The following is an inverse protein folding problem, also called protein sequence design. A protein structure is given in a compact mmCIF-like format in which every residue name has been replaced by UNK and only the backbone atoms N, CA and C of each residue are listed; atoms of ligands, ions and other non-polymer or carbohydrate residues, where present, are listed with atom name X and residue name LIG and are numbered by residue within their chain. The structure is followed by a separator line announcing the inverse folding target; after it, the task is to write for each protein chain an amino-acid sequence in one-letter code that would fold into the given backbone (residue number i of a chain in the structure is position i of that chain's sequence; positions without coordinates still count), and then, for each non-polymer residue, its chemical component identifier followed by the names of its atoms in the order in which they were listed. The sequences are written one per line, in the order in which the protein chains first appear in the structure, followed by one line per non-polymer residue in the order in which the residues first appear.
data_IF_232569388217
#
_entry.id   IF_232569388217
#
_cell.length_a   1.000
_cell.length_b   1.000
_cell.length_c   1.000
_cell.angle_alpha   90.00
_cell.angle_beta   90.00
_cell.angle_gamma   90.00
#
_symmetry.space_group_name_H-M   'P 1'
#
loop_
_entity.id
_entity.type
_entity.pdbx_description
1 polymer ?
2 polymer ?
3 polymer ?
4 water ?
#
loop_
_entity_poly.entity_id
_entity_poly.type
_entity_poly.pdbx_seq_one_letter_code
_entity_poly.pdbx_strand_id
2 'polyribonucleotide' 'GUAGGACCAUG' ?
3 'polydeoxyribonucleotide' '(DC)(DC)(DA)(DT)(DG)(DG)(DT)(DC)(DC)(DT)(DA)' ?
#
# COMPACT_ATOMS: atom_id res chain seq x y z
N UNK A 2 -24.31 -1.65 18.08
CA UNK A 2 -23.08 -2.15 18.69
C UNK A 2 -22.95 -1.73 20.14
N UNK A 3 -21.73 -1.39 20.53
CA UNK A 3 -21.45 -0.98 21.90
C UNK A 3 -22.02 0.40 22.22
N UNK A 4 -22.25 0.66 23.50
CA UNK A 4 -22.85 1.90 23.96
C UNK A 4 -22.09 2.42 25.16
N UNK A 5 -21.92 3.73 25.22
CA UNK A 5 -21.09 4.31 26.27
C UNK A 5 -21.81 4.32 27.63
N UNK A 6 -21.04 4.13 28.69
CA UNK A 6 -21.58 4.23 30.05
C UNK A 6 -22.17 5.62 30.29
N UNK A 7 -23.20 5.69 31.12
CA UNK A 7 -23.97 6.89 31.28
C UNK A 7 -23.13 8.02 31.86
N UNK A 8 -22.13 7.69 32.65
CA UNK A 8 -21.29 8.69 33.30
C UNK A 8 -19.97 8.83 32.59
N UNK A 9 -19.97 8.58 31.28
CA UNK A 9 -18.72 8.63 30.48
C UNK A 9 -17.96 9.94 30.67
N UNK A 10 -18.67 11.06 30.64
CA UNK A 10 -18.06 12.37 30.83
C UNK A 10 -17.22 12.49 32.13
N UNK A 11 -17.81 12.10 33.25
CA UNK A 11 -17.16 12.20 34.56
C UNK A 11 -15.92 11.33 34.65
N UNK A 12 -16.05 10.13 34.11
CA UNK A 12 -14.97 9.19 34.00
C UNK A 12 -13.88 9.80 33.15
N UNK A 13 -14.28 10.42 32.05
CA UNK A 13 -13.27 10.96 31.12
C UNK A 13 -12.45 12.05 31.78
N UNK A 14 -13.15 12.99 32.39
CA UNK A 14 -12.47 14.06 33.13
C UNK A 14 -11.55 13.45 34.21
N UNK A 15 -12.07 12.52 35.00
CA UNK A 15 -11.22 11.95 36.04
C UNK A 15 -10.00 11.24 35.43
N UNK A 16 -10.19 10.53 34.32
CA UNK A 16 -9.10 9.84 33.70
C UNK A 16 -8.05 10.82 33.20
N UNK A 17 -8.46 11.84 32.45
CA UNK A 17 -7.46 12.75 31.87
C UNK A 17 -6.82 13.63 32.95
N UNK A 18 -7.54 13.93 34.02
CA UNK A 18 -6.92 14.68 35.11
C UNK A 18 -5.64 14.04 35.65
N UNK A 19 -5.60 12.72 35.69
CA UNK A 19 -4.44 12.01 36.20
C UNK A 19 -3.34 11.87 35.15
N UNK A 20 -3.67 12.11 33.88
CA UNK A 20 -2.69 11.97 32.78
C UNK A 20 -2.13 13.32 32.31
N UNK A 21 -3.00 14.30 32.14
CA UNK A 21 -2.63 15.64 31.69
C UNK A 21 -3.86 16.54 31.80
N UNK A 22 -3.99 17.26 32.93
CA UNK A 22 -5.16 18.10 33.20
C UNK A 22 -5.43 19.20 32.17
N UNK A 23 -4.43 19.60 31.37
CA UNK A 23 -4.66 20.66 30.38
C UNK A 23 -5.49 20.16 29.19
N UNK A 24 -5.46 18.84 29.00
CA UNK A 24 -6.26 18.18 27.97
C UNK A 24 -7.64 17.68 28.42
N UNK A 25 -7.96 17.77 29.70
CA UNK A 25 -9.21 17.15 30.21
C UNK A 25 -10.48 17.66 29.54
N UNK A 26 -10.54 18.97 29.30
CA UNK A 26 -11.72 19.52 28.65
C UNK A 26 -11.88 19.03 27.22
N UNK A 27 -10.77 18.98 26.48
CA UNK A 27 -10.82 18.53 25.10
C UNK A 27 -11.19 17.06 25.04
N UNK A 28 -10.63 16.28 25.95
CA UNK A 28 -10.85 14.86 25.90
C UNK A 28 -12.29 14.57 26.24
N UNK A 29 -12.84 15.31 27.19
CA UNK A 29 -14.23 15.08 27.61
C UNK A 29 -15.25 15.26 26.47
N UNK A 30 -15.02 16.30 25.68
CA UNK A 30 -15.83 16.61 24.50
C UNK A 30 -15.71 15.51 23.43
N UNK A 31 -14.52 14.98 23.22
CA UNK A 31 -14.39 13.86 22.28
C UNK A 31 -15.17 12.65 22.84
N UNK A 32 -15.06 12.37 24.15
CA UNK A 32 -15.86 11.27 24.69
C UNK A 32 -17.36 11.56 24.53
N UNK A 33 -17.78 12.82 24.66
CA UNK A 33 -19.17 13.15 24.38
C UNK A 33 -19.58 12.86 22.96
N UNK A 34 -18.71 13.23 22.02
CA UNK A 34 -18.98 12.95 20.64
C UNK A 34 -19.15 11.43 20.40
N UNK A 35 -18.31 10.62 21.04
CA UNK A 35 -18.38 9.17 20.85
C UNK A 35 -19.59 8.57 21.56
N UNK A 36 -19.98 9.19 22.65
CA UNK A 36 -21.21 8.79 23.35
C UNK A 36 -22.37 8.92 22.40
N UNK A 37 -22.36 10.03 21.68
CA UNK A 37 -23.43 10.29 20.72
C UNK A 37 -23.26 9.45 19.46
N UNK A 38 -22.01 9.07 19.16
CA UNK A 38 -21.64 8.40 17.92
C UNK A 38 -20.72 7.20 18.19
N UNK A 39 -21.24 6.20 18.89
CA UNK A 39 -20.41 5.12 19.43
C UNK A 39 -19.81 4.24 18.34
N UNK A 40 -20.39 4.27 17.15
CA UNK A 40 -19.80 3.52 16.02
C UNK A 40 -18.61 4.22 15.41
N UNK A 41 -18.36 5.47 15.80
CA UNK A 41 -17.16 6.18 15.37
C UNK A 41 -15.97 5.80 16.23
N UNK A 42 -16.21 5.01 17.26
CA UNK A 42 -15.20 4.76 18.28
C UNK A 42 -14.29 3.66 17.79
N UNK A 43 -13.00 3.95 17.73
CA UNK A 43 -12.07 2.99 17.17
C UNK A 43 -11.74 1.97 18.24
N UNK A 44 -11.58 0.72 17.81
CA UNK A 44 -11.16 -0.33 18.74
C UNK A 44 -9.76 -0.01 19.31
N UNK A 45 -9.47 -0.52 20.50
CA UNK A 45 -8.20 -0.22 21.16
C UNK A 45 -7.07 -1.12 20.66
N UNK A 51 -10.76 -4.82 26.25
CA UNK A 51 -11.29 -3.54 26.74
C UNK A 51 -12.37 -2.96 25.84
N UNK A 52 -13.63 -3.27 26.15
CA UNK A 52 -14.76 -2.99 25.27
C UNK A 52 -15.05 -1.49 25.07
N UNK A 53 -15.41 -1.14 23.86
CA UNK A 53 -15.76 0.26 23.53
C UNK A 53 -16.86 0.76 24.44
N UNK A 54 -16.62 1.93 25.04
CA UNK A 54 -17.61 2.62 25.86
C UNK A 54 -17.58 2.31 27.34
N UNK A 55 -16.73 1.38 27.75
CA UNK A 55 -16.60 1.01 29.15
C UNK A 55 -15.69 1.97 29.92
N UNK A 56 -15.75 1.88 31.25
CA UNK A 56 -14.89 2.71 32.09
C UNK A 56 -13.41 2.51 31.75
N UNK A 57 -13.09 1.24 31.53
CA UNK A 57 -11.74 0.79 31.27
C UNK A 57 -11.24 1.39 29.96
N UNK A 58 -12.11 1.31 28.97
CA UNK A 58 -11.87 1.87 27.61
C UNK A 58 -11.59 3.36 27.68
N UNK A 59 -12.43 4.07 28.42
CA UNK A 59 -12.25 5.51 28.55
C UNK A 59 -10.88 5.86 29.18
N UNK A 60 -10.57 5.17 30.28
CA UNK A 60 -9.27 5.37 30.90
C UNK A 60 -8.11 5.07 29.95
N UNK A 61 -8.15 3.96 29.22
CA UNK A 61 -7.08 3.69 28.25
C UNK A 61 -6.98 4.77 27.17
N UNK A 62 -8.15 5.20 26.74
CA UNK A 62 -8.25 6.20 25.71
C UNK A 62 -7.61 7.53 26.14
N UNK A 63 -7.71 7.87 27.43
CA UNK A 63 -7.06 9.10 27.88
C UNK A 63 -5.53 9.04 27.63
N UNK A 64 -4.92 7.90 27.92
CA UNK A 64 -3.50 7.75 27.65
C UNK A 64 -3.25 7.80 26.17
N UNK A 65 -4.08 7.13 25.38
CA UNK A 65 -3.86 7.19 23.93
C UNK A 65 -3.99 8.61 23.35
N UNK A 66 -4.98 9.36 23.87
CA UNK A 66 -5.25 10.73 23.39
C UNK A 66 -4.07 11.60 23.72
N UNK A 67 -3.52 11.40 24.92
CA UNK A 67 -2.37 12.18 25.33
C UNK A 67 -1.13 11.79 24.52
N UNK A 68 -0.89 10.50 24.36
CA UNK A 68 0.29 10.05 23.59
C UNK A 68 0.23 10.55 22.15
N UNK A 69 -0.98 10.60 21.57
CA UNK A 69 -1.12 11.16 20.25
C UNK A 69 -0.53 12.56 20.07
N UNK A 70 -0.50 13.34 21.13
CA UNK A 70 -0.08 14.73 21.04
C UNK A 70 1.43 14.86 21.31
N UNK A 71 2.04 13.80 21.82
CA UNK A 71 3.50 13.78 22.01
C UNK A 71 4.17 13.64 20.63
N UNK A 72 5.32 14.31 20.44
CA UNK A 72 6.05 14.30 19.17
C UNK A 72 6.37 12.92 18.65
N UNK A 73 5.97 12.67 17.41
CA UNK A 73 6.26 11.40 16.74
C UNK A 73 7.57 11.54 15.93
N UNK A 74 8.49 10.60 16.06
CA UNK A 74 9.79 10.72 15.38
C UNK A 74 9.77 10.02 14.02
N UNK A 75 10.22 10.73 12.98
CA UNK A 75 10.27 10.06 11.68
C UNK A 75 11.27 8.90 11.74
N UNK A 76 10.92 7.76 11.14
CA UNK A 76 11.81 6.61 11.13
C UNK A 76 11.76 5.92 9.80
N UNK A 77 12.94 5.63 9.23
CA UNK A 77 12.89 4.76 8.05
C UNK A 77 12.41 3.39 8.45
N UNK A 78 11.98 2.57 7.50
CA UNK A 78 11.57 1.19 7.80
C UNK A 78 12.63 0.40 8.57
N UNK A 79 12.17 -0.59 9.32
CA UNK A 79 13.05 -1.46 10.12
C UNK A 79 13.41 -2.71 9.32
N UNK A 80 13.11 -2.67 8.03
CA UNK A 80 13.23 -3.84 7.16
C UNK A 80 14.55 -3.90 6.43
N UNK A 81 14.88 -5.07 5.87
CA UNK A 81 16.06 -5.22 5.05
C UNK A 81 15.67 -4.91 3.61
N UNK A 82 16.39 -3.99 2.95
CA UNK A 82 15.98 -3.69 1.56
C UNK A 82 16.26 -4.88 0.64
N UNK A 83 15.45 -5.03 -0.40
CA UNK A 83 15.67 -6.05 -1.41
C UNK A 83 16.79 -5.61 -2.32
N UNK A 84 17.85 -6.42 -2.36
CA UNK A 84 19.02 -6.18 -3.20
C UNK A 84 18.66 -6.02 -4.65
N UNK A 85 17.57 -6.66 -5.07
CA UNK A 85 17.23 -6.62 -6.50
C UNK A 85 16.78 -5.22 -6.93
N UNK A 86 16.28 -4.41 -6.00
CA UNK A 86 15.90 -3.03 -6.38
C UNK A 86 17.12 -2.26 -6.84
N UNK A 87 18.27 -2.49 -6.20
CA UNK A 87 19.47 -1.82 -6.66
C UNK A 87 19.93 -2.31 -8.02
N UNK A 88 19.74 -3.58 -8.28
CA UNK A 88 20.11 -4.15 -9.58
C UNK A 88 19.27 -3.48 -10.66
N UNK A 89 17.98 -3.36 -10.37
CA UNK A 89 17.08 -2.70 -11.33
C UNK A 89 17.48 -1.25 -11.54
N UNK A 90 17.82 -0.53 -10.46
CA UNK A 90 18.25 0.85 -10.57
C UNK A 90 19.47 0.92 -11.48
N UNK A 91 20.38 -0.01 -11.27
CA UNK A 91 21.65 -0.01 -11.98
C UNK A 91 21.51 -0.39 -13.47
N UNK A 92 20.79 -1.47 -13.76
CA UNK A 92 20.81 -2.03 -15.10
C UNK A 92 19.70 -1.49 -16.00
N UNK A 93 18.68 -0.89 -15.41
CA UNK A 93 17.65 -0.32 -16.26
C UNK A 93 17.62 1.19 -16.15
N UNK A 94 17.66 1.73 -14.94
CA UNK A 94 17.53 3.18 -14.77
C UNK A 94 18.87 3.90 -14.81
N UNK A 95 19.95 3.14 -14.94
CA UNK A 95 21.29 3.73 -15.14
C UNK A 95 21.84 4.50 -13.92
N UNK A 96 21.43 4.13 -12.72
CA UNK A 96 22.05 4.68 -11.51
C UNK A 96 23.43 4.07 -11.37
N UNK A 97 24.48 4.92 -11.31
CA UNK A 97 25.81 4.33 -11.22
C UNK A 97 25.99 3.44 -10.00
N UNK A 98 26.85 2.44 -10.13
CA UNK A 98 27.13 1.44 -9.10
C UNK A 98 27.48 2.10 -7.77
N UNK A 99 28.27 3.15 -7.90
CA UNK A 99 28.86 3.82 -6.75
C UNK A 99 27.83 4.66 -6.00
N UNK A 100 26.64 4.78 -6.57
CA UNK A 100 25.63 5.57 -5.93
C UNK A 100 24.48 4.71 -5.46
N UNK A 101 24.58 3.40 -5.65
CA UNK A 101 23.43 2.57 -5.26
C UNK A 101 23.18 2.53 -3.75
N UNK A 102 24.22 2.53 -2.95
CA UNK A 102 24.02 2.43 -1.49
C UNK A 102 23.30 3.70 -0.97
N UNK A 103 23.69 4.82 -1.55
CA UNK A 103 23.06 6.12 -1.29
C UNK A 103 21.60 6.16 -1.73
N UNK A 104 21.31 5.71 -2.95
CA UNK A 104 19.93 5.62 -3.41
C UNK A 104 19.09 4.76 -2.46
N UNK A 105 19.68 3.67 -1.97
CA UNK A 105 18.96 2.78 -1.08
C UNK A 105 18.58 3.47 0.23
N UNK A 106 19.54 4.24 0.74
CA UNK A 106 19.32 4.94 2.00
C UNK A 106 18.32 6.09 1.83
N UNK A 107 18.48 6.87 0.78
CA UNK A 107 17.58 7.95 0.54
C UNK A 107 16.17 7.50 0.26
N UNK A 108 16.02 6.34 -0.39
CA UNK A 108 14.70 5.77 -0.58
C UNK A 108 14.05 5.42 0.77
N UNK A 109 14.82 4.86 1.67
CA UNK A 109 14.30 4.50 2.97
C UNK A 109 13.95 5.77 3.75
N UNK A 110 14.78 6.81 3.69
CA UNK A 110 14.43 8.05 4.41
C UNK A 110 13.16 8.67 3.82
N UNK A 111 13.01 8.57 2.50
CA UNK A 111 11.88 9.18 1.81
C UNK A 111 10.61 8.52 2.28
N UNK A 112 10.66 7.20 2.46
CA UNK A 112 9.46 6.50 2.92
C UNK A 112 9.15 6.90 4.39
N UNK A 113 10.19 7.05 5.21
CA UNK A 113 10.03 7.54 6.57
C UNK A 113 9.32 8.91 6.55
N UNK A 114 9.79 9.79 5.69
CA UNK A 114 9.23 11.14 5.61
C UNK A 114 7.77 11.07 5.18
N UNK A 115 7.48 10.32 4.12
CA UNK A 115 6.11 10.20 3.66
C UNK A 115 5.20 9.70 4.78
N UNK A 116 5.73 8.86 5.62
CA UNK A 116 4.91 8.25 6.64
C UNK A 116 4.61 9.20 7.79
N UNK A 117 5.29 10.35 7.83
CA UNK A 117 4.97 11.31 8.91
C UNK A 117 4.31 12.61 8.44
N UNK A 118 4.22 12.84 7.14
CA UNK A 118 3.68 14.12 6.68
C UNK A 118 2.23 14.29 7.08
N UNK A 119 1.43 13.23 7.05
CA UNK A 119 0.05 13.33 7.50
C UNK A 119 -0.11 13.70 8.99
N UNK A 120 0.72 13.10 9.84
CA UNK A 120 0.76 13.45 11.24
C UNK A 120 1.17 14.92 11.41
N UNK A 121 2.13 15.39 10.65
CA UNK A 121 2.57 16.80 10.82
C UNK A 121 1.42 17.72 10.35
N UNK A 122 0.71 17.31 9.31
CA UNK A 122 -0.39 18.08 8.78
C UNK A 122 -1.52 18.23 9.84
N UNK A 123 -1.82 17.13 10.56
CA UNK A 123 -2.82 17.20 11.63
C UNK A 123 -2.38 18.11 12.77
N UNK A 124 -1.14 18.01 13.15
CA UNK A 124 -0.58 18.86 14.21
C UNK A 124 -0.64 20.35 13.86
N UNK A 125 -0.28 20.67 12.64
CA UNK A 125 -0.30 22.07 12.20
C UNK A 125 -1.71 22.61 12.26
N UNK A 126 -2.64 21.90 11.64
CA UNK A 126 -4.01 22.34 11.66
C UNK A 126 -4.52 22.49 13.10
N UNK A 127 -4.23 21.51 13.95
CA UNK A 127 -4.66 21.55 15.35
C UNK A 127 -4.16 22.82 16.04
N UNK A 128 -2.90 23.16 15.79
CA UNK A 128 -2.33 24.36 16.43
C UNK A 128 -3.12 25.59 15.98
N UNK A 129 -3.60 25.60 14.75
CA UNK A 129 -4.29 26.80 14.23
C UNK A 129 -5.78 26.82 14.62
N UNK A 130 -6.48 25.70 14.55
CA UNK A 130 -7.91 25.73 14.80
C UNK A 130 -8.42 25.28 16.19
N UNK A 131 -7.59 24.64 16.99
CA UNK A 131 -8.03 24.32 18.34
C UNK A 131 -8.36 25.58 19.20
N UNK A 132 -7.59 26.66 19.06
CA UNK A 132 -8.02 27.90 19.76
C UNK A 132 -9.44 28.37 19.41
N UNK A 133 -9.97 27.96 18.26
CA UNK A 133 -11.38 28.24 17.92
C UNK A 133 -12.37 27.19 18.28
N UNK A 134 -11.98 26.24 19.10
CA UNK A 134 -12.95 25.30 19.63
C UNK A 134 -13.07 24.01 18.87
N UNK A 135 -12.37 23.90 17.73
CA UNK A 135 -12.26 22.59 17.08
C UNK A 135 -11.34 21.79 17.98
N UNK A 136 -11.59 20.49 18.05
CA UNK A 136 -10.75 19.61 18.86
C UNK A 136 -10.13 18.53 18.00
N UNK A 137 -8.82 18.43 18.11
CA UNK A 137 -8.09 17.37 17.44
C UNK A 137 -8.25 16.03 18.14
N UNK A 138 -8.89 15.10 17.45
CA UNK A 138 -9.00 13.76 17.95
C UNK A 138 -7.68 13.01 17.85
N UNK A 139 -6.76 13.35 18.73
CA UNK A 139 -5.46 12.73 18.74
C UNK A 139 -5.53 11.28 19.23
N UNK A 140 -4.53 10.52 18.86
CA UNK A 140 -4.51 9.13 19.28
C UNK A 140 -5.38 8.49 18.24
N UNK A 141 -5.80 7.27 18.49
CA UNK A 141 -6.46 6.53 17.42
C UNK A 141 -7.94 6.41 17.68
N UNK A 142 -8.54 7.45 18.28
CA UNK A 142 -9.80 7.30 18.99
C UNK A 142 -11.05 7.25 18.12
N UNK A 143 -11.09 8.10 17.12
CA UNK A 143 -12.27 8.25 16.31
C UNK A 143 -11.91 7.76 14.94
N UNK A 144 -12.70 6.81 14.46
CA UNK A 144 -12.49 6.24 13.15
C UNK A 144 -12.77 7.26 12.04
N UNK A 145 -11.79 7.52 11.19
CA UNK A 145 -11.98 8.33 9.98
C UNK A 145 -12.37 9.79 10.26
N UNK A 146 -12.14 10.27 11.48
CA UNK A 146 -12.40 11.65 11.89
C UNK A 146 -11.13 12.19 12.57
N UNK A 147 -10.70 13.37 12.17
CA UNK A 147 -9.53 14.00 12.79
C UNK A 147 -9.87 15.18 13.67
N UNK A 148 -10.91 15.95 13.33
CA UNK A 148 -11.34 17.07 14.15
C UNK A 148 -12.85 17.10 14.34
N UNK A 149 -13.29 17.53 15.50
CA UNK A 149 -14.71 17.66 15.78
C UNK A 149 -15.01 19.00 16.42
N UNK A 150 -16.28 19.39 16.35
CA UNK A 150 -16.68 20.68 16.88
C UNK A 150 -18.14 20.64 17.29
N UNK A 151 -18.46 21.13 18.48
CA UNK A 151 -19.90 21.32 18.83
C UNK A 151 -20.25 22.79 18.59
N UNK A 152 -21.10 23.07 17.59
CA UNK A 152 -21.34 24.44 17.18
C UNK A 152 -22.43 25.09 18.03
N UNK A 153 -22.75 26.34 17.68
CA UNK A 153 -23.70 27.17 18.42
C UNK A 153 -25.07 26.50 18.53
N UNK A 154 -25.44 25.80 17.48
CA UNK A 154 -26.73 25.13 17.42
C UNK A 154 -26.70 23.77 18.12
N UNK A 155 -25.59 23.46 18.79
CA UNK A 155 -25.40 22.17 19.46
C UNK A 155 -25.48 21.00 18.48
N UNK A 156 -24.87 21.17 17.32
CA UNK A 156 -24.79 20.13 16.31
C UNK A 156 -23.30 19.76 16.16
N UNK A 157 -22.99 18.46 16.14
CA UNK A 157 -21.61 17.97 15.92
C UNK A 157 -21.19 18.16 14.50
N UNK A 158 -20.04 18.84 14.33
CA UNK A 158 -19.35 18.96 13.07
C UNK A 158 -18.05 18.18 13.13
N UNK A 159 -17.68 17.60 11.99
CA UNK A 159 -16.46 16.79 11.98
C UNK A 159 -15.72 16.91 10.69
N UNK A 160 -14.42 16.66 10.76
CA UNK A 160 -13.56 16.89 9.61
C UNK A 160 -12.50 15.83 9.57
N UNK A 161 -12.25 15.35 8.35
CA UNK A 161 -11.22 14.35 8.06
C UNK A 161 -10.21 15.02 7.12
N UNK A 162 -8.94 15.00 7.48
CA UNK A 162 -7.94 15.61 6.63
C UNK A 162 -6.98 14.54 6.15
N UNK A 163 -6.58 14.68 4.89
CA UNK A 163 -5.64 13.74 4.29
C UNK A 163 -4.59 14.51 3.56
N UNK A 164 -3.42 13.93 3.41
CA UNK A 164 -2.36 14.63 2.75
C UNK A 164 -2.55 14.67 1.25
N UNK A 165 -3.18 13.64 0.71
CA UNK A 165 -3.17 13.44 -0.73
C UNK A 165 -4.55 13.04 -1.23
N UNK A 166 -4.81 13.35 -2.48
CA UNK A 166 -6.15 13.12 -3.01
C UNK A 166 -6.37 11.68 -3.44
N UNK A 167 -5.29 10.89 -3.56
CA UNK A 167 -5.45 9.52 -4.04
C UNK A 167 -5.36 8.55 -2.87
N UNK A 168 -6.38 8.62 -2.02
CA UNK A 168 -6.48 7.79 -0.83
C UNK A 168 -7.80 7.04 -0.87
N UNK A 169 -7.81 5.82 -0.34
CA UNK A 169 -9.03 5.02 -0.28
C UNK A 169 -10.02 5.71 0.68
N UNK A 170 -11.29 5.79 0.26
CA UNK A 170 -12.29 6.60 0.93
C UNK A 170 -13.38 5.76 1.58
N UNK A 171 -13.14 5.33 2.83
CA UNK A 171 -14.08 4.42 3.51
C UNK A 171 -13.74 4.19 4.97
N UNK A 172 -14.31 3.09 5.48
CA UNK A 172 -14.15 2.67 6.86
C UNK A 172 -14.47 3.82 7.82
N UNK A 173 -15.60 4.47 7.57
CA UNK A 173 -16.29 5.25 8.58
C UNK A 173 -17.72 4.75 8.58
N UNK A 174 -18.22 4.33 9.73
CA UNK A 174 -19.64 4.06 9.85
C UNK A 174 -20.39 5.39 9.67
N UNK A 175 -21.64 5.31 9.19
CA UNK A 175 -22.44 6.50 9.01
C UNK A 175 -22.54 7.27 10.32
N UNK A 176 -22.49 8.59 10.25
CA UNK A 176 -22.65 9.41 11.45
C UNK A 176 -24.07 9.21 11.97
N UNK A 177 -24.23 9.34 13.28
CA UNK A 177 -25.50 9.12 13.96
C UNK A 177 -26.13 10.45 14.43
N UNK A 178 -25.34 11.24 15.14
CA UNK A 178 -25.70 12.55 15.60
C UNK A 178 -24.68 13.53 15.07
N UNK A 179 -25.07 14.32 14.07
CA UNK A 179 -24.20 15.32 13.51
C UNK A 179 -24.36 15.46 12.01
N UNK A 180 -23.57 16.35 11.43
CA UNK A 180 -23.56 16.53 9.97
C UNK A 180 -22.58 15.53 9.37
N UNK A 181 -22.64 15.32 8.05
CA UNK A 181 -21.70 14.33 7.47
C UNK A 181 -20.23 14.78 7.61
N UNK A 182 -19.32 13.84 7.77
CA UNK A 182 -17.89 14.17 7.93
C UNK A 182 -17.44 14.99 6.71
N UNK A 183 -16.89 16.20 6.92
CA UNK A 183 -16.25 16.99 5.86
C UNK A 183 -14.92 16.39 5.53
N UNK A 184 -14.54 16.39 4.26
CA UNK A 184 -13.32 15.71 3.87
C UNK A 184 -12.44 16.68 3.10
N UNK A 185 -11.16 16.75 3.39
CA UNK A 185 -10.30 17.66 2.69
C UNK A 185 -8.92 17.03 2.52
N UNK A 186 -8.29 17.29 1.40
CA UNK A 186 -6.90 16.87 1.22
C UNK A 186 -6.04 18.04 0.84
N UNK A 187 -4.74 17.93 1.11
CA UNK A 187 -3.78 19.00 0.89
C UNK A 187 -3.18 19.01 -0.52
N UNK A 188 -2.70 17.86 -1.01
CA UNK A 188 -1.91 17.85 -2.24
C UNK A 188 -2.63 17.05 -3.32
N UNK A 189 -2.31 17.38 -4.57
CA UNK A 189 -2.80 16.62 -5.72
C UNK A 189 -1.73 15.64 -6.18
N UNK A 190 -2.13 14.43 -6.52
CA UNK A 190 -1.17 13.45 -6.98
C UNK A 190 -0.77 13.75 -8.42
N UNK A 191 -1.66 14.38 -9.18
CA UNK A 191 -1.48 14.54 -10.63
C UNK A 191 -1.23 15.97 -11.12
N UNK A 192 -1.17 16.92 -10.20
CA UNK A 192 -0.86 18.29 -10.58
C UNK A 192 -0.13 19.05 -9.48
N UNK A 193 0.65 20.03 -9.90
CA UNK A 193 1.35 20.92 -9.01
C UNK A 193 0.34 21.78 -8.24
N UNK A 194 0.76 22.23 -7.07
CA UNK A 194 -0.03 23.12 -6.26
C UNK A 194 -0.57 22.45 -5.01
N UNK A 195 -1.35 23.22 -4.29
CA UNK A 195 -1.99 22.75 -3.07
C UNK A 195 -3.49 23.13 -3.09
N UNK A 196 -4.22 22.55 -2.14
CA UNK A 196 -5.67 22.63 -2.05
C UNK A 196 -6.18 23.43 -0.84
N UNK A 197 -5.31 24.25 -0.25
CA UNK A 197 -5.67 25.00 0.95
C UNK A 197 -6.84 25.94 0.70
N UNK A 198 -6.97 26.39 -0.55
CA UNK A 198 -8.05 27.33 -0.88
C UNK A 198 -9.42 26.69 -0.71
N UNK A 199 -9.48 25.35 -0.76
CA UNK A 199 -10.72 24.62 -0.55
C UNK A 199 -10.87 24.07 0.86
N UNK A 200 -10.03 24.52 1.75
CA UNK A 200 -10.18 24.03 3.12
C UNK A 200 -11.61 24.40 3.63
N UNK A 201 -12.30 23.50 4.34
CA UNK A 201 -13.69 23.77 4.74
C UNK A 201 -13.88 25.06 5.53
N UNK A 202 -15.02 25.71 5.33
CA UNK A 202 -15.31 26.89 6.12
C UNK A 202 -15.49 26.44 7.56
N UNK A 203 -14.65 27.01 8.42
CA UNK A 203 -14.75 26.82 9.85
C UNK A 203 -13.83 27.90 10.47
N UNK A 204 -14.13 28.24 11.71
CA UNK A 204 -13.40 29.28 12.45
C UNK A 204 -11.91 28.97 12.40
N UNK A 205 -11.07 29.93 11.98
CA UNK A 205 -9.63 29.72 11.96
C UNK A 205 -9.04 29.37 10.60
N UNK A 206 -9.90 28.92 9.69
CA UNK A 206 -9.49 28.49 8.32
C UNK A 206 -8.60 29.52 7.64
N UNK A 207 -8.87 30.77 7.94
CA UNK A 207 -8.24 31.91 7.31
C UNK A 207 -6.75 31.99 7.72
N UNK A 208 -6.39 31.28 8.78
CA UNK A 208 -5.02 31.32 9.30
C UNK A 208 -4.19 30.10 8.88
N UNK A 209 -4.64 29.39 7.84
CA UNK A 209 -3.95 28.18 7.33
C UNK A 209 -3.37 28.46 5.97
N UNK A 210 -2.18 27.96 5.69
CA UNK A 210 -1.62 28.07 4.36
C UNK A 210 -0.48 27.08 4.13
N UNK A 211 -0.11 26.87 2.89
CA UNK A 211 0.97 25.96 2.59
C UNK A 211 2.31 26.55 3.13
N UNK A 212 2.41 27.87 3.08
CA UNK A 212 3.66 28.53 3.56
C UNK A 212 3.76 28.37 5.08
N UNK A 213 2.63 28.45 5.75
CA UNK A 213 2.52 28.24 7.17
C UNK A 213 2.80 26.79 7.57
N UNK A 214 2.27 25.83 6.79
CA UNK A 214 2.53 24.42 7.03
C UNK A 214 4.04 24.19 6.94
N UNK A 215 4.66 24.74 5.90
CA UNK A 215 6.11 24.56 5.74
C UNK A 215 6.93 25.15 6.91
N UNK A 216 6.54 26.35 7.32
CA UNK A 216 7.23 26.95 8.48
C UNK A 216 7.07 26.09 9.72
N UNK A 217 5.84 25.61 9.92
CA UNK A 217 5.56 24.74 11.05
C UNK A 217 6.39 23.45 10.99
N UNK A 218 6.48 22.81 9.82
CA UNK A 218 7.23 21.59 9.68
C UNK A 218 8.69 21.85 10.01
N UNK A 219 9.19 22.96 9.53
CA UNK A 219 10.61 23.23 9.77
C UNK A 219 10.92 23.42 11.25
N UNK A 220 10.12 24.24 11.92
CA UNK A 220 10.33 24.47 13.33
C UNK A 220 10.11 23.19 14.12
N UNK A 221 9.03 22.46 13.79
CA UNK A 221 8.72 21.24 14.45
C UNK A 221 9.89 20.24 14.39
N UNK A 222 10.45 20.08 13.21
CA UNK A 222 11.56 19.14 13.06
C UNK A 222 12.81 19.62 13.79
N UNK A 223 13.06 20.92 13.81
CA UNK A 223 14.11 21.41 14.73
C UNK A 223 13.94 21.02 16.19
N UNK A 224 12.72 21.18 16.72
CA UNK A 224 12.43 20.73 18.08
C UNK A 224 12.70 19.24 18.25
N UNK A 225 12.27 18.47 17.24
CA UNK A 225 12.47 17.03 17.34
C UNK A 225 13.93 16.67 17.29
N UNK A 226 14.73 17.39 16.49
CA UNK A 226 16.18 17.14 16.45
C UNK A 226 16.76 17.32 17.84
N UNK A 227 16.36 18.40 18.50
CA UNK A 227 16.85 18.61 19.88
C UNK A 227 16.38 17.53 20.88
N UNK A 228 15.15 17.06 20.79
CA UNK A 228 14.79 15.88 21.59
C UNK A 228 15.63 14.63 21.31
N UNK A 229 15.81 14.29 20.03
CA UNK A 229 16.58 13.11 19.62
C UNK A 229 18.05 13.13 20.04
N UNK A 230 18.59 14.33 20.22
CA UNK A 230 20.00 14.48 20.55
C UNK A 230 20.29 13.94 21.95
N UNK A 231 19.24 13.54 22.69
CA UNK A 231 19.40 13.13 24.08
C UNK A 231 19.18 11.64 24.34
N UNK B 3 -19.49 -18.51 -14.40
CA UNK B 3 -18.73 -19.46 -13.58
C UNK B 3 -18.34 -20.71 -14.38
N UNK B 4 -19.31 -21.57 -14.69
CA UNK B 4 -19.01 -22.82 -15.39
C UNK B 4 -18.58 -22.56 -16.85
N UNK B 5 -17.55 -23.27 -17.29
CA UNK B 5 -16.99 -23.04 -18.62
C UNK B 5 -17.83 -23.74 -19.67
N UNK B 6 -17.89 -23.11 -20.83
CA UNK B 6 -18.51 -23.67 -22.00
C UNK B 6 -17.93 -25.04 -22.36
N UNK B 7 -18.75 -25.94 -22.89
CA UNK B 7 -18.29 -27.32 -23.05
C UNK B 7 -17.21 -27.55 -24.11
N UNK B 8 -17.13 -26.66 -25.08
CA UNK B 8 -16.11 -26.78 -26.11
C UNK B 8 -14.97 -25.78 -25.83
N UNK B 9 -14.73 -25.51 -24.56
CA UNK B 9 -13.73 -24.50 -24.16
C UNK B 9 -12.34 -24.79 -24.76
N UNK B 10 -11.95 -26.06 -24.86
CA UNK B 10 -10.61 -26.41 -25.37
C UNK B 10 -10.42 -26.09 -26.85
N UNK B 11 -11.45 -26.39 -27.63
CA UNK B 11 -11.44 -26.10 -29.07
C UNK B 11 -11.45 -24.60 -29.33
N UNK B 12 -12.21 -23.88 -28.52
CA UNK B 12 -12.35 -22.44 -28.64
C UNK B 12 -10.99 -21.86 -28.26
N UNK B 13 -10.38 -22.42 -27.22
CA UNK B 13 -9.06 -21.90 -26.79
C UNK B 13 -8.01 -22.08 -27.85
N UNK B 14 -7.95 -23.27 -28.41
CA UNK B 14 -6.94 -23.52 -29.41
C UNK B 14 -7.16 -22.54 -30.57
N UNK B 15 -8.39 -22.45 -31.04
CA UNK B 15 -8.73 -21.54 -32.15
C UNK B 15 -8.34 -20.09 -31.85
N UNK B 16 -8.65 -19.64 -30.63
CA UNK B 16 -8.38 -18.28 -30.24
C UNK B 16 -6.86 -17.99 -30.21
N UNK B 17 -6.09 -18.85 -29.55
CA UNK B 17 -4.65 -18.54 -29.45
C UNK B 17 -4.00 -18.75 -30.83
N UNK B 18 -4.49 -19.68 -31.65
CA UNK B 18 -3.95 -19.79 -33.01
C UNK B 18 -4.06 -18.50 -33.79
N UNK B 19 -5.07 -17.67 -33.48
CA UNK B 19 -5.24 -16.38 -34.12
C UNK B 19 -4.42 -15.28 -33.46
N UNK B 20 -3.74 -15.60 -32.37
CA UNK B 20 -2.96 -14.59 -31.66
C UNK B 20 -1.47 -14.93 -31.68
N UNK B 21 -1.14 -16.16 -31.26
CA UNK B 21 0.27 -16.63 -31.24
C UNK B 21 0.24 -18.13 -31.13
N UNK B 22 0.34 -18.84 -32.26
CA UNK B 22 0.22 -20.29 -32.27
C UNK B 22 1.22 -21.01 -31.40
N UNK B 23 2.42 -20.46 -31.23
CA UNK B 23 3.41 -21.09 -30.36
C UNK B 23 2.93 -21.17 -28.89
N UNK B 24 1.91 -20.38 -28.53
CA UNK B 24 1.36 -20.45 -27.17
C UNK B 24 0.07 -21.27 -27.06
N UNK B 25 -0.40 -21.83 -28.16
CA UNK B 25 -1.75 -22.46 -28.11
C UNK B 25 -1.85 -23.66 -27.21
N UNK B 26 -0.81 -24.49 -27.18
CA UNK B 26 -0.86 -25.65 -26.34
C UNK B 26 -0.87 -25.26 -24.86
N UNK B 27 -0.01 -24.30 -24.48
CA UNK B 27 0.02 -23.80 -23.12
C UNK B 27 -1.31 -23.17 -22.74
N UNK B 28 -1.84 -22.32 -23.62
CA UNK B 28 -3.07 -21.62 -23.31
C UNK B 28 -4.21 -22.60 -23.18
N UNK B 29 -4.18 -23.62 -24.01
CA UNK B 29 -5.25 -24.62 -23.96
C UNK B 29 -5.22 -25.36 -22.60
N UNK B 30 -4.02 -25.66 -22.10
CA UNK B 30 -3.91 -26.35 -20.83
C UNK B 30 -4.40 -25.45 -19.69
N UNK B 31 -4.14 -24.16 -19.76
CA UNK B 31 -4.64 -23.25 -18.73
C UNK B 31 -6.19 -23.23 -18.74
N UNK B 32 -6.77 -23.23 -19.95
CA UNK B 32 -8.23 -23.21 -20.05
C UNK B 32 -8.78 -24.53 -19.49
N UNK B 33 -8.10 -25.66 -19.75
CA UNK B 33 -8.46 -26.94 -19.13
C UNK B 33 -8.46 -26.85 -17.59
N UNK B 34 -7.41 -26.25 -17.04
CA UNK B 34 -7.29 -26.06 -15.60
C UNK B 34 -8.47 -25.28 -15.05
N UNK B 35 -8.83 -24.20 -15.74
CA UNK B 35 -9.90 -23.34 -15.26
C UNK B 35 -11.25 -24.03 -15.44
N UNK B 36 -11.39 -24.84 -16.50
CA UNK B 36 -12.61 -25.62 -16.71
C UNK B 36 -12.86 -26.48 -15.48
N UNK B 37 -11.79 -27.13 -15.01
CA UNK B 37 -11.88 -28.00 -13.82
C UNK B 37 -12.01 -27.19 -12.53
N UNK B 38 -11.40 -26.01 -12.53
CA UNK B 38 -11.34 -25.12 -11.37
C UNK B 38 -11.86 -23.71 -11.65
N UNK B 39 -13.17 -23.62 -11.90
CA UNK B 39 -13.68 -22.34 -12.45
C UNK B 39 -13.58 -21.19 -11.49
N UNK B 40 -13.58 -21.49 -10.20
CA UNK B 40 -13.46 -20.44 -9.21
C UNK B 40 -12.08 -19.83 -9.20
N UNK B 41 -11.12 -20.48 -9.86
CA UNK B 41 -9.79 -19.91 -10.01
C UNK B 41 -9.68 -18.88 -11.12
N UNK B 42 -10.70 -18.80 -11.97
CA UNK B 42 -10.72 -17.84 -13.08
C UNK B 42 -11.00 -16.44 -12.56
N UNK B 43 -10.29 -15.48 -13.09
CA UNK B 43 -10.42 -14.11 -12.61
C UNK B 43 -11.24 -13.35 -13.62
N UNK B 44 -12.01 -12.38 -13.14
CA UNK B 44 -12.73 -11.46 -14.00
C UNK B 44 -11.74 -10.72 -14.91
N UNK B 45 -12.14 -10.53 -16.16
CA UNK B 45 -11.34 -9.80 -17.14
C UNK B 45 -11.91 -8.41 -17.40
N UNK B 50 -17.08 -6.09 -20.38
CA UNK B 50 -16.27 -7.29 -20.40
C UNK B 50 -17.14 -8.53 -20.27
N UNK B 51 -16.69 -9.64 -20.84
CA UNK B 51 -17.52 -10.84 -20.96
C UNK B 51 -17.50 -11.70 -19.70
N UNK B 52 -18.43 -12.66 -19.65
CA UNK B 52 -18.64 -13.49 -18.48
C UNK B 52 -17.65 -14.66 -18.45
N UNK B 53 -17.10 -14.94 -17.29
CA UNK B 53 -16.16 -16.05 -17.16
C UNK B 53 -16.76 -17.36 -17.68
N UNK B 54 -15.97 -18.12 -18.44
CA UNK B 54 -16.42 -19.37 -19.00
C UNK B 54 -17.04 -19.32 -20.39
N UNK B 55 -17.37 -18.11 -20.88
CA UNK B 55 -17.96 -17.95 -22.18
C UNK B 55 -16.93 -17.93 -23.29
N UNK B 56 -17.40 -18.16 -24.51
CA UNK B 56 -16.55 -18.08 -25.66
C UNK B 56 -15.88 -16.72 -25.71
N UNK B 57 -16.66 -15.65 -25.55
CA UNK B 57 -16.01 -14.32 -25.64
C UNK B 57 -14.92 -14.13 -24.56
N UNK B 58 -15.15 -14.70 -23.39
CA UNK B 58 -14.16 -14.67 -22.32
C UNK B 58 -12.85 -15.37 -22.74
N UNK B 59 -12.99 -16.53 -23.36
CA UNK B 59 -11.83 -17.33 -23.74
C UNK B 59 -11.03 -16.55 -24.79
N UNK B 60 -11.77 -15.97 -25.72
CA UNK B 60 -11.10 -15.23 -26.76
C UNK B 60 -10.37 -14.04 -26.19
N UNK B 61 -11.01 -13.31 -25.29
CA UNK B 61 -10.32 -12.18 -24.67
C UNK B 61 -9.08 -12.62 -23.86
N UNK B 62 -9.25 -13.75 -23.20
CA UNK B 62 -8.18 -14.30 -22.38
C UNK B 62 -6.95 -14.66 -23.23
N UNK B 63 -7.13 -15.12 -24.46
CA UNK B 63 -5.94 -15.43 -25.27
C UNK B 63 -5.05 -14.19 -25.50
N UNK B 64 -5.68 -13.05 -25.77
CA UNK B 64 -4.91 -11.80 -25.88
C UNK B 64 -4.24 -11.43 -24.56
N UNK B 65 -5.01 -11.51 -23.48
CA UNK B 65 -4.49 -11.25 -22.13
C UNK B 65 -3.28 -12.13 -21.76
N UNK B 66 -3.39 -13.42 -22.07
CA UNK B 66 -2.37 -14.39 -21.78
C UNK B 66 -1.11 -14.06 -22.56
N UNK B 67 -1.31 -13.73 -23.84
CA UNK B 67 -0.18 -13.44 -24.74
C UNK B 67 0.52 -12.17 -24.33
N UNK B 68 -0.27 -11.13 -24.05
CA UNK B 68 0.28 -9.81 -23.73
C UNK B 68 1.07 -9.86 -22.43
N UNK B 69 0.63 -10.68 -21.47
CA UNK B 69 1.37 -11.05 -20.28
C UNK B 69 2.83 -11.48 -20.45
N UNK B 70 3.11 -12.15 -21.56
CA UNK B 70 4.49 -12.56 -21.88
C UNK B 70 5.35 -11.51 -22.54
N UNK B 71 4.75 -10.46 -23.11
CA UNK B 71 5.54 -9.45 -23.81
C UNK B 71 6.29 -8.67 -22.76
N UNK B 72 7.48 -8.22 -23.13
CA UNK B 72 8.28 -7.48 -22.14
C UNK B 72 7.58 -6.24 -21.55
N UNK B 73 7.56 -6.09 -20.22
CA UNK B 73 6.93 -4.94 -19.55
C UNK B 73 8.04 -4.04 -19.00
N UNK B 74 8.03 -2.78 -19.44
CA UNK B 74 9.05 -1.78 -19.06
C UNK B 74 8.89 -1.30 -17.60
N UNK B 75 10.00 -1.21 -16.85
CA UNK B 75 9.85 -0.57 -15.54
C UNK B 75 9.46 0.90 -15.73
N UNK B 76 8.71 1.47 -14.82
CA UNK B 76 8.20 2.83 -15.04
C UNK B 76 8.06 3.52 -13.70
N UNK B 77 8.81 4.62 -13.50
CA UNK B 77 8.54 5.33 -12.24
C UNK B 77 7.10 5.86 -12.17
N UNK B 78 6.63 6.20 -10.97
CA UNK B 78 5.32 6.84 -10.86
C UNK B 78 5.20 8.09 -11.74
N UNK B 79 4.02 8.33 -12.26
CA UNK B 79 3.73 9.57 -12.97
C UNK B 79 2.89 10.45 -12.04
N UNK B 80 3.45 10.76 -10.90
CA UNK B 80 2.81 11.66 -9.93
C UNK B 80 3.78 12.78 -9.64
N UNK B 81 3.24 13.86 -9.11
CA UNK B 81 4.03 15.00 -8.66
C UNK B 81 4.48 14.71 -7.23
N UNK B 82 5.80 14.75 -6.96
CA UNK B 82 6.14 14.40 -5.56
C UNK B 82 5.74 15.52 -4.61
N UNK B 83 5.53 15.15 -3.35
CA UNK B 83 5.21 16.11 -2.29
C UNK B 83 6.49 16.84 -1.87
N UNK B 84 6.52 18.16 -2.06
CA UNK B 84 7.73 18.94 -1.70
C UNK B 84 8.09 18.80 -0.22
N UNK B 85 7.11 18.54 0.63
CA UNK B 85 7.39 18.48 2.06
C UNK B 85 8.25 17.29 2.43
N UNK B 86 8.21 16.22 1.63
CA UNK B 86 9.08 15.13 1.83
C UNK B 86 10.54 15.61 1.74
N UNK B 87 10.83 16.51 0.78
CA UNK B 87 12.20 17.00 0.63
C UNK B 87 12.62 17.89 1.83
N UNK B 88 11.67 18.63 2.38
CA UNK B 88 11.90 19.44 3.58
C UNK B 88 12.27 18.53 4.77
N UNK B 89 11.51 17.46 4.96
CA UNK B 89 11.85 16.51 6.02
C UNK B 89 13.23 15.84 5.82
N UNK B 90 13.53 15.41 4.60
CA UNK B 90 14.80 14.81 4.34
C UNK B 90 15.93 15.81 4.71
N UNK B 91 15.73 17.07 4.36
CA UNK B 91 16.73 18.13 4.61
C UNK B 91 16.84 18.52 6.07
N UNK B 92 15.70 18.76 6.69
CA UNK B 92 15.69 19.36 8.02
C UNK B 92 15.72 18.33 9.12
N UNK B 93 15.33 17.09 8.86
CA UNK B 93 15.37 16.11 9.93
C UNK B 93 16.40 15.06 9.68
N UNK B 94 16.51 14.57 8.43
CA UNK B 94 17.44 13.48 8.14
C UNK B 94 18.77 13.94 7.59
N UNK B 95 18.98 15.26 7.54
CA UNK B 95 20.23 15.87 7.07
C UNK B 95 20.73 15.50 5.66
N UNK B 96 19.82 15.35 4.72
CA UNK B 96 20.21 15.19 3.33
C UNK B 96 20.54 16.61 2.83
N UNK B 97 21.74 16.82 2.29
CA UNK B 97 22.12 18.15 1.79
C UNK B 97 21.18 18.71 0.74
N UNK B 98 20.92 20.01 0.83
CA UNK B 98 20.07 20.73 -0.13
C UNK B 98 20.41 20.37 -1.57
N UNK B 99 21.71 20.38 -1.87
CA UNK B 99 22.22 20.12 -3.22
C UNK B 99 21.86 18.73 -3.70
N UNK B 100 21.55 17.84 -2.76
CA UNK B 100 21.25 16.46 -3.09
C UNK B 100 19.75 16.16 -3.13
N UNK B 101 18.88 17.12 -2.78
CA UNK B 101 17.47 16.76 -2.62
C UNK B 101 16.79 16.36 -3.92
N UNK B 102 17.18 17.01 -5.00
CA UNK B 102 16.59 16.75 -6.29
C UNK B 102 16.92 15.31 -6.73
N UNK B 103 18.16 14.93 -6.51
CA UNK B 103 18.64 13.58 -6.77
C UNK B 103 17.90 12.58 -5.88
N UNK B 104 17.74 12.88 -4.59
CA UNK B 104 17.02 11.97 -3.68
C UNK B 104 15.61 11.76 -4.14
N UNK B 105 14.93 12.83 -4.59
CA UNK B 105 13.54 12.70 -5.06
C UNK B 105 13.43 11.77 -6.28
N UNK B 106 14.40 11.92 -7.17
CA UNK B 106 14.39 11.10 -8.38
C UNK B 106 14.70 9.64 -8.09
N UNK B 107 15.68 9.39 -7.25
CA UNK B 107 16.03 8.00 -6.93
C UNK B 107 14.92 7.32 -6.13
N UNK B 108 14.23 8.08 -5.27
CA UNK B 108 13.06 7.55 -4.63
C UNK B 108 12.00 7.08 -5.64
N UNK B 109 11.73 7.90 -6.66
CA UNK B 109 10.74 7.58 -7.69
C UNK B 109 11.18 6.34 -8.48
N UNK B 110 12.45 6.31 -8.85
CA UNK B 110 12.97 5.14 -9.58
C UNK B 110 12.92 3.89 -8.71
N UNK B 111 13.21 4.00 -7.43
CA UNK B 111 13.15 2.85 -6.54
C UNK B 111 11.73 2.33 -6.45
N UNK B 112 10.75 3.21 -6.41
CA UNK B 112 9.37 2.74 -6.39
C UNK B 112 9.04 2.00 -7.68
N UNK B 113 9.48 2.55 -8.81
CA UNK B 113 9.34 1.87 -10.11
C UNK B 113 9.97 0.48 -10.07
N UNK B 114 11.16 0.40 -9.50
CA UNK B 114 11.81 -0.93 -9.40
C UNK B 114 10.99 -1.89 -8.53
N UNK B 115 10.51 -1.43 -7.38
CA UNK B 115 9.76 -2.27 -6.49
C UNK B 115 8.51 -2.80 -7.13
N UNK B 116 7.94 -2.01 -8.02
CA UNK B 116 6.72 -2.42 -8.67
C UNK B 116 6.92 -3.41 -9.82
N UNK B 117 8.15 -3.70 -10.21
CA UNK B 117 8.36 -4.65 -11.33
C UNK B 117 9.05 -5.93 -10.84
N UNK B 118 9.54 -5.93 -9.60
CA UNK B 118 10.33 -7.13 -9.14
C UNK B 118 9.49 -8.39 -9.23
N UNK B 119 8.23 -8.31 -8.84
CA UNK B 119 7.35 -9.47 -8.83
C UNK B 119 7.16 -10.05 -10.23
N UNK B 120 6.97 -9.17 -11.20
CA UNK B 120 6.86 -9.60 -12.59
C UNK B 120 8.16 -10.22 -13.06
N UNK B 121 9.28 -9.66 -12.66
CA UNK B 121 10.57 -10.25 -13.03
C UNK B 121 10.75 -11.63 -12.43
N UNK B 122 10.30 -11.83 -11.21
CA UNK B 122 10.40 -13.12 -10.54
C UNK B 122 9.61 -14.21 -11.24
N UNK B 123 8.42 -13.86 -11.70
CA UNK B 123 7.55 -14.76 -12.47
C UNK B 123 8.18 -15.11 -13.79
N UNK B 124 8.75 -14.11 -14.49
CA UNK B 124 9.41 -14.36 -15.79
C UNK B 124 10.58 -15.27 -15.65
N UNK B 125 11.34 -15.05 -14.57
CA UNK B 125 12.55 -15.85 -14.33
C UNK B 125 12.18 -17.30 -14.10
N UNK B 126 11.22 -17.51 -13.21
CA UNK B 126 10.81 -18.88 -12.90
C UNK B 126 10.25 -19.53 -14.16
N UNK B 127 9.45 -18.76 -14.95
CA UNK B 127 8.86 -19.32 -16.17
C UNK B 127 9.94 -19.78 -17.15
N UNK B 128 10.98 -18.96 -17.29
CA UNK B 128 12.11 -19.28 -18.15
C UNK B 128 12.66 -20.63 -17.76
N UNK B 129 12.68 -20.93 -16.47
CA UNK B 129 13.44 -22.09 -16.03
C UNK B 129 12.56 -23.35 -16.02
N UNK B 130 11.29 -23.17 -15.66
CA UNK B 130 10.53 -24.37 -15.46
C UNK B 130 9.55 -24.71 -16.59
N UNK B 131 9.25 -23.78 -17.49
CA UNK B 131 8.35 -24.14 -18.60
C UNK B 131 8.94 -25.21 -19.54
N UNK B 132 10.28 -25.28 -19.66
CA UNK B 132 10.84 -26.43 -20.38
C UNK B 132 10.46 -27.75 -19.78
N UNK B 133 10.11 -27.75 -18.50
CA UNK B 133 9.85 -29.00 -17.80
C UNK B 133 8.40 -29.31 -17.77
N UNK B 134 7.60 -28.49 -18.45
CA UNK B 134 6.18 -28.77 -18.59
C UNK B 134 5.25 -27.98 -17.67
N UNK B 135 5.80 -27.21 -16.77
CA UNK B 135 4.97 -26.31 -15.99
C UNK B 135 4.56 -25.19 -16.95
N UNK B 136 3.44 -24.56 -16.67
CA UNK B 136 2.93 -23.47 -17.48
C UNK B 136 2.73 -22.20 -16.66
N UNK B 137 3.28 -21.11 -17.16
CA UNK B 137 3.17 -19.82 -16.52
C UNK B 137 1.82 -19.23 -16.89
N UNK B 138 1.02 -18.93 -15.87
CA UNK B 138 -0.30 -18.39 -16.11
C UNK B 138 -0.14 -16.89 -16.29
N UNK B 139 0.30 -16.50 -17.46
CA UNK B 139 0.67 -15.12 -17.74
C UNK B 139 -0.63 -14.29 -17.92
N UNK B 140 -0.54 -12.99 -17.71
CA UNK B 140 -1.71 -12.13 -17.76
C UNK B 140 -2.47 -12.31 -16.47
N UNK B 141 -3.73 -11.92 -16.48
CA UNK B 141 -4.50 -11.86 -15.22
C UNK B 141 -5.71 -12.80 -15.21
N UNK B 142 -5.73 -13.81 -16.06
CA UNK B 142 -6.91 -14.67 -16.15
C UNK B 142 -7.05 -15.67 -14.96
N UNK B 143 -5.94 -16.00 -14.32
CA UNK B 143 -5.99 -16.95 -13.23
C UNK B 143 -5.73 -16.24 -11.91
N UNK B 144 -6.62 -16.48 -10.95
CA UNK B 144 -6.54 -15.84 -9.65
C UNK B 144 -5.68 -16.61 -8.65
N UNK B 145 -4.69 -15.93 -8.08
CA UNK B 145 -3.85 -16.49 -7.03
C UNK B 145 -3.18 -17.84 -7.41
N UNK B 146 -2.95 -18.07 -8.70
CA UNK B 146 -2.09 -19.15 -9.15
C UNK B 146 -1.18 -18.58 -10.21
N UNK B 147 0.12 -18.85 -10.12
CA UNK B 147 1.03 -18.35 -11.14
C UNK B 147 1.51 -19.41 -12.12
N UNK B 148 1.64 -20.64 -11.66
CA UNK B 148 2.08 -21.74 -12.49
C UNK B 148 1.24 -22.98 -12.24
N UNK B 149 1.02 -23.72 -13.30
CA UNK B 149 0.32 -25.00 -13.22
C UNK B 149 0.98 -26.10 -14.00
N UNK B 150 0.58 -27.35 -13.65
CA UNK B 150 1.17 -28.53 -14.21
C UNK B 150 0.21 -29.72 -14.12
N UNK B 151 0.04 -30.43 -15.22
CA UNK B 151 -0.75 -31.68 -15.20
C UNK B 151 0.27 -32.82 -15.13
N UNK B 152 0.36 -33.49 -13.99
CA UNK B 152 1.47 -34.44 -13.82
C UNK B 152 1.23 -35.82 -14.47
N UNK B 153 2.10 -36.76 -14.15
CA UNK B 153 1.94 -38.16 -14.54
C UNK B 153 0.55 -38.71 -14.26
N UNK B 154 0.14 -38.60 -13.00
CA UNK B 154 -1.10 -39.17 -12.50
C UNK B 154 -2.36 -38.39 -12.87
N UNK B 155 -2.26 -37.52 -13.89
CA UNK B 155 -3.34 -36.61 -14.24
C UNK B 155 -3.94 -35.88 -13.04
N UNK B 156 -3.07 -35.31 -12.21
CA UNK B 156 -3.51 -34.49 -11.07
C UNK B 156 -2.93 -33.07 -11.31
N UNK B 157 -3.76 -32.04 -11.14
CA UNK B 157 -3.26 -30.65 -11.29
C UNK B 157 -2.41 -30.27 -10.11
N UNK B 158 -1.21 -29.82 -10.43
CA UNK B 158 -0.29 -29.25 -9.46
C UNK B 158 -0.27 -27.73 -9.76
N UNK B 159 -0.17 -26.93 -8.72
CA UNK B 159 -0.18 -25.48 -8.89
C UNK B 159 0.73 -24.75 -7.89
N UNK B 160 1.27 -23.62 -8.31
CA UNK B 160 2.27 -22.86 -7.61
C UNK B 160 1.93 -21.38 -7.61
N UNK B 161 2.03 -20.80 -6.42
CA UNK B 161 1.82 -19.36 -6.22
C UNK B 161 3.11 -18.73 -5.64
N UNK B 162 3.65 -17.72 -6.33
CA UNK B 162 4.90 -17.11 -5.95
C UNK B 162 4.73 -15.65 -5.59
N UNK B 163 5.45 -15.22 -4.55
CA UNK B 163 5.48 -13.80 -4.17
C UNK B 163 6.88 -13.43 -3.89
N UNK B 164 7.13 -12.14 -4.00
CA UNK B 164 8.47 -11.69 -3.78
C UNK B 164 8.86 -11.68 -2.31
N UNK B 165 7.89 -11.43 -1.46
CA UNK B 165 8.21 -11.05 -0.09
C UNK B 165 7.26 -11.74 0.84
N UNK B 166 7.72 -12.03 2.05
CA UNK B 166 6.87 -12.74 3.00
C UNK B 166 5.77 -11.83 3.54
N UNK B 167 6.08 -10.54 3.69
CA UNK B 167 5.20 -9.61 4.41
C UNK B 167 4.06 -9.04 3.55
N UNK B 168 3.50 -9.84 2.65
CA UNK B 168 2.29 -9.45 1.92
C UNK B 168 1.07 -10.15 2.48
N UNK B 169 -0.04 -9.41 2.64
CA UNK B 169 -1.28 -10.03 3.08
C UNK B 169 -1.83 -10.90 1.93
N UNK B 170 -2.01 -12.18 2.22
CA UNK B 170 -2.32 -13.18 1.21
C UNK B 170 -3.81 -13.48 1.10
N UNK B 171 -4.57 -12.49 0.64
CA UNK B 171 -6.01 -12.64 0.47
C UNK B 171 -6.33 -13.02 -0.98
N UNK B 172 -7.60 -12.86 -1.35
CA UNK B 172 -8.05 -13.10 -2.72
C UNK B 172 -7.74 -14.52 -3.24
N UNK B 173 -7.97 -15.53 -2.41
CA UNK B 173 -7.84 -16.91 -2.84
C UNK B 173 -9.09 -17.75 -2.49
N UNK B 174 -9.59 -18.46 -3.49
CA UNK B 174 -10.64 -19.46 -3.31
C UNK B 174 -10.04 -20.84 -3.55
N UNK B 175 -10.41 -21.80 -2.71
CA UNK B 175 -9.81 -23.14 -2.75
C UNK B 175 -10.01 -23.88 -4.09
N UNK B 176 -8.91 -24.43 -4.61
CA UNK B 176 -8.89 -25.39 -5.73
C UNK B 176 -9.96 -26.51 -5.57
N UNK B 177 -10.52 -27.02 -6.67
CA UNK B 177 -11.43 -28.18 -6.64
C UNK B 177 -10.76 -29.48 -7.06
N UNK B 178 -10.21 -29.49 -8.28
CA UNK B 178 -9.48 -30.64 -8.79
C UNK B 178 -8.01 -30.35 -8.74
N UNK B 179 -7.29 -31.02 -7.85
CA UNK B 179 -5.86 -30.88 -7.82
C UNK B 179 -5.36 -30.89 -6.39
N UNK B 180 -4.04 -30.87 -6.26
CA UNK B 180 -3.42 -30.80 -4.95
C UNK B 180 -3.52 -29.36 -4.43
N UNK B 181 -3.26 -29.15 -3.12
CA UNK B 181 -3.37 -27.75 -2.67
C UNK B 181 -2.24 -26.91 -3.29
N UNK B 182 -2.45 -25.61 -3.36
CA UNK B 182 -1.54 -24.75 -4.09
C UNK B 182 -0.26 -24.68 -3.28
N UNK B 183 0.87 -24.97 -3.92
CA UNK B 183 2.18 -24.69 -3.33
C UNK B 183 2.40 -23.17 -3.29
N UNK B 184 2.61 -22.64 -2.11
CA UNK B 184 2.91 -21.23 -1.98
C UNK B 184 4.34 -21.01 -1.51
N UNK B 185 4.98 -19.99 -2.12
CA UNK B 185 6.40 -19.73 -1.87
C UNK B 185 6.71 -18.24 -2.00
N UNK B 186 7.63 -17.75 -1.19
CA UNK B 186 8.10 -16.37 -1.34
C UNK B 186 9.62 -16.33 -1.34
N UNK B 187 10.13 -15.27 -1.96
CA UNK B 187 11.57 -15.16 -2.21
C UNK B 187 12.36 -14.56 -1.06
N UNK B 188 11.91 -13.43 -0.53
CA UNK B 188 12.75 -12.66 0.43
C UNK B 188 12.03 -12.48 1.75
N UNK B 189 12.81 -12.19 2.78
CA UNK B 189 12.32 -11.93 4.13
C UNK B 189 12.39 -10.43 4.39
N UNK B 190 11.34 -9.84 4.94
CA UNK B 190 11.38 -8.40 5.23
C UNK B 190 12.25 -8.10 6.44
N UNK B 191 12.32 -9.06 7.36
CA UNK B 191 12.95 -8.84 8.66
C UNK B 191 14.26 -9.59 8.87
N UNK B 192 14.79 -10.21 7.82
CA UNK B 192 16.13 -10.77 7.94
C UNK B 192 16.78 -10.93 6.59
N UNK B 193 18.08 -11.06 6.62
CA UNK B 193 18.87 -11.02 5.40
C UNK B 193 18.82 -12.41 4.76
N UNK B 194 19.11 -12.48 3.47
CA UNK B 194 19.16 -13.75 2.77
C UNK B 194 17.93 -13.98 1.93
N UNK B 195 17.70 -15.23 1.54
CA UNK B 195 16.63 -15.55 0.60
C UNK B 195 16.07 -16.92 0.91
N UNK B 196 15.02 -17.29 0.19
CA UNK B 196 14.22 -18.42 0.56
C UNK B 196 14.20 -19.46 -0.56
N UNK B 197 15.18 -19.43 -1.46
CA UNK B 197 15.16 -20.35 -2.59
C UNK B 197 15.35 -21.82 -2.14
N UNK B 198 16.04 -22.00 -1.02
CA UNK B 198 16.22 -23.34 -0.45
C UNK B 198 14.90 -23.94 -0.04
N UNK B 199 13.87 -23.13 0.20
CA UNK B 199 12.50 -23.70 0.41
C UNK B 199 11.60 -23.72 -0.85
N UNK B 200 12.17 -23.52 -2.02
CA UNK B 200 11.32 -23.52 -3.23
C UNK B 200 10.69 -24.90 -3.34
N UNK B 201 9.41 -24.95 -3.69
CA UNK B 201 8.76 -26.26 -3.65
C UNK B 201 9.34 -27.27 -4.61
N UNK B 202 9.15 -28.50 -4.22
CA UNK B 202 9.54 -29.62 -5.04
C UNK B 202 8.72 -29.70 -6.31
N UNK B 203 9.41 -29.56 -7.43
CA UNK B 203 8.77 -29.69 -8.72
C UNK B 203 9.90 -29.74 -9.73
N UNK B 204 9.59 -30.33 -10.87
CA UNK B 204 10.43 -30.37 -12.07
C UNK B 204 11.14 -29.03 -12.39
N UNK B 205 12.47 -28.96 -12.24
CA UNK B 205 13.21 -27.75 -12.58
C UNK B 205 13.61 -26.88 -11.42
N UNK B 206 13.07 -27.20 -10.26
CA UNK B 206 13.42 -26.48 -9.01
C UNK B 206 14.92 -26.43 -8.80
N UNK B 207 15.61 -27.49 -9.18
CA UNK B 207 17.01 -27.56 -8.80
C UNK B 207 17.83 -26.64 -9.70
N UNK B 208 17.16 -25.98 -10.65
CA UNK B 208 17.88 -25.05 -11.46
C UNK B 208 17.48 -23.59 -11.18
N UNK B 209 16.87 -23.32 -10.03
CA UNK B 209 16.58 -21.94 -9.56
C UNK B 209 17.44 -21.49 -8.42
N UNK B 210 17.87 -20.24 -8.45
CA UNK B 210 18.64 -19.68 -7.35
C UNK B 210 18.55 -18.19 -7.38
N UNK B 211 18.98 -17.56 -6.28
CA UNK B 211 19.10 -16.10 -6.25
C UNK B 211 20.11 -15.55 -7.26
N UNK B 212 21.26 -16.20 -7.37
CA UNK B 212 22.25 -15.77 -8.36
C UNK B 212 21.77 -15.91 -9.80
N UNK B 213 20.92 -16.93 -10.03
CA UNK B 213 20.32 -17.18 -11.32
C UNK B 213 19.33 -16.07 -11.58
N UNK B 214 18.54 -15.74 -10.54
CA UNK B 214 17.52 -14.68 -10.67
C UNK B 214 18.25 -13.37 -11.03
N UNK B 215 19.33 -13.08 -10.31
CA UNK B 215 20.08 -11.85 -10.54
C UNK B 215 20.65 -11.80 -11.97
N UNK B 216 21.26 -12.90 -12.43
CA UNK B 216 21.73 -12.95 -13.81
C UNK B 216 20.59 -12.73 -14.82
N UNK B 217 19.45 -13.40 -14.60
CA UNK B 217 18.30 -13.21 -15.45
C UNK B 217 17.96 -11.71 -15.53
N UNK B 218 17.85 -11.07 -14.37
CA UNK B 218 17.42 -9.69 -14.31
C UNK B 218 18.41 -8.80 -15.01
N UNK B 219 19.71 -8.99 -14.76
CA UNK B 219 20.73 -8.20 -15.43
C UNK B 219 20.64 -8.28 -16.97
N UNK B 220 20.57 -9.52 -17.46
CA UNK B 220 20.48 -9.71 -18.92
C UNK B 220 19.17 -9.12 -19.49
N UNK B 221 18.05 -9.37 -18.82
CA UNK B 221 16.76 -8.91 -19.33
C UNK B 221 16.60 -7.41 -19.33
N UNK B 222 16.98 -6.78 -18.23
CA UNK B 222 16.92 -5.32 -18.14
C UNK B 222 17.88 -4.65 -19.09
N UNK B 223 19.08 -5.22 -19.30
CA UNK B 223 19.94 -4.66 -20.33
C UNK B 223 19.32 -4.78 -21.74
N UNK B 224 18.65 -5.91 -21.99
CA UNK B 224 17.90 -6.08 -23.25
C UNK B 224 16.81 -5.02 -23.42
N UNK B 225 16.09 -4.81 -22.32
CA UNK B 225 15.02 -3.84 -22.36
C UNK B 225 15.56 -2.42 -22.61
N UNK B 226 16.68 -2.06 -22.00
CA UNK B 226 17.29 -0.80 -22.36
C UNK B 226 17.70 -0.72 -23.79
N UNK B 227 18.23 -1.82 -24.31
CA UNK B 227 18.67 -1.86 -25.68
C UNK B 227 17.50 -1.64 -26.69
N UNK B 228 16.29 -2.05 -26.33
CA UNK B 228 15.19 -1.79 -27.30
C UNK B 228 14.34 -0.54 -27.02
N UNK B 229 14.75 0.23 -26.02
CA UNK B 229 14.07 1.47 -25.58
C UNK B 229 13.73 2.47 -26.71
N UNK B 230 14.58 2.49 -27.73
CA UNK B 230 14.48 3.47 -28.79
C UNK B 230 13.79 2.93 -30.04
N UNK B 231 13.22 1.72 -29.98
CA UNK B 231 12.67 1.11 -31.19
C UNK B 231 11.16 1.28 -31.34
#
# INVERSE_FOLDING_TARGET
MGSKFIQNAAEIAKKAMDSVDPSLSEKFTIVIRFLTDNPDAASALKGKERSIVGTEEYIIASATNFKKGRDPRTPLPPSTIPDEMVSVILNKYFEVPSEELEKAEEWHRLSMGAENIVGDLLERYIAEVIEPHGWIWCSGSMVRAVDFIYCDSENVWQSLQVKNRDNTENSSSAAIRHGTPIKKWFRTFSKKRGDNWDKFPSLEGKENLSEKGFKLYVEKYLSALRAIKALEHHHHHH
MGSKFIQNAAEIAKKAMDSVDPSLSEKFTIVIRFLTDNPDAASALKGKERSIVGTEEYIIASATNFKKGRDPRTPLPPSTIPDEMVSVILNKYFEVPSEELEKAEEWHRLSMGAENIVGDLLERYIAEVIEPHGWIWCSGSMVRAVDFIYCDSENVWQSLQVKNRDNTENSSSAAIRHGTPIKKWFRTFSKKRGDNWDKFPSLEGKENLSEKGFKLYVEKYLSALRAIKALEHHHHHH
#
